data_IF_799149693792
#
_entry.id   IF_799149693792
#
_cell.length_a   1.000
_cell.length_b   1.000
_cell.length_c   1.000
_cell.angle_alpha   90.00
_cell.angle_beta   90.00
_cell.angle_gamma   90.00
#
_symmetry.space_group_name_H-M   'P 1'
#
loop_
_entity.id
_entity.type
_entity.pdbx_description
1 polymer ?
#
# COMPACT_ATOMS: atom_id res chain seq x y z
N UNK A 1 -28.43 21.45 8.78
CA UNK A 1 -26.86 20.70 10.03
C UNK A 1 -25.44 20.64 9.86
N UNK A 2 -25.34 21.95 10.39
CA UNK A 2 -24.35 22.65 10.25
C UNK A 2 -22.93 21.63 11.50
N UNK A 3 -21.77 20.80 11.12
CA UNK A 3 -21.38 20.83 12.03
C UNK A 3 -19.75 21.80 12.11
N UNK A 4 -20.06 22.94 13.09
CA UNK A 4 -19.71 23.54 13.29
C UNK A 4 -17.97 22.98 13.57
N UNK A 5 -16.99 23.37 13.15
CA UNK A 5 -15.61 23.20 13.39
C UNK A 5 -15.00 24.39 14.02
N UNK A 6 -15.41 24.85 15.16
CA UNK A 6 -15.23 26.19 16.14
C UNK A 6 -14.39 25.74 16.94
N UNK A 7 -13.30 24.89 17.50
CA UNK A 7 -12.51 24.56 18.61
C UNK A 7 -11.22 23.99 18.22
N UNK A 8 -10.32 24.11 16.66
CA UNK A 8 -9.06 23.59 17.20
C UNK A 8 -8.20 25.42 16.97
N UNK A 9 -8.54 26.28 17.84
CA UNK A 9 -7.22 26.89 18.45
C UNK A 9 -6.57 26.30 19.90
N UNK A 10 -6.07 25.31 19.56
CA UNK A 10 -4.85 24.90 21.02
C UNK A 10 -3.46 25.50 20.69
N UNK A 11 -3.66 26.66 21.12
CA UNK A 11 -1.85 27.15 21.29
C UNK A 11 -0.87 25.71 21.70
N UNK A 12 -0.44 24.85 20.23
CA UNK A 12 0.00 23.41 20.76
C UNK A 12 1.59 24.65 21.02
N UNK A 13 2.07 24.52 22.41
CA UNK A 13 3.31 24.41 22.95
C UNK A 13 4.27 23.37 21.84
N UNK A 14 3.95 21.90 22.12
CA UNK A 14 4.07 21.18 21.32
C UNK A 14 5.24 21.49 19.87
N UNK A 15 6.26 21.54 19.71
CA UNK A 15 7.11 21.33 18.10
C UNK A 15 6.98 20.22 17.58
N UNK A 16 7.05 20.23 16.01
CA UNK A 16 7.15 18.49 15.45
C UNK A 16 8.06 18.01 15.80
N UNK A 17 9.72 18.56 16.27
CA UNK A 17 10.56 17.65 16.95
C UNK A 17 10.03 16.78 18.16
N UNK A 18 9.19 17.51 19.12
CA UNK A 18 8.74 16.29 19.87
C UNK A 18 7.87 15.24 19.94
N UNK A 19 7.17 15.24 18.31
CA UNK A 19 6.51 14.15 18.17
C UNK A 19 6.86 12.94 17.08
N UNK A 20 8.28 13.15 17.32
CA UNK A 20 9.18 11.99 16.53
C UNK A 20 10.36 12.27 17.14
N UNK A 21 11.02 10.25 16.93
CA UNK A 21 12.30 10.52 17.56
C UNK A 21 13.54 11.66 17.03
N UNK A 22 13.29 12.06 15.61
CA UNK A 22 14.30 12.83 14.68
C UNK A 22 14.26 14.63 15.34
N UNK A 23 15.38 14.79 15.71
CA UNK A 23 15.60 16.12 16.49
C UNK A 23 15.42 17.16 14.71
N UNK A 24 15.48 16.98 14.27
CA UNK A 24 16.51 17.73 12.83
C UNK A 24 15.32 17.01 11.64
N UNK A 25 14.72 16.71 11.70
CA UNK A 25 13.35 15.80 10.55
C UNK A 25 13.26 16.47 9.19
N UNK A 26 13.47 15.46 8.05
CA UNK A 26 13.25 16.13 6.63
C UNK A 26 12.29 16.80 6.66
N UNK A 27 12.21 17.48 5.05
CA UNK A 27 10.76 18.49 4.85
C UNK A 27 9.89 17.25 4.06
N UNK A 28 9.76 15.98 4.39
CA UNK A 28 9.21 15.33 3.53
C UNK A 28 7.48 15.22 4.01
N UNK A 29 6.83 16.36 5.02
CA UNK A 29 5.61 16.45 5.06
C UNK A 29 5.26 17.51 3.55
N UNK A 30 6.13 18.42 3.18
CA UNK A 30 6.03 19.11 1.66
C UNK A 30 6.16 18.19 0.59
N UNK A 31 6.39 17.22 0.77
CA UNK A 31 6.44 16.79 -0.72
C UNK A 31 4.90 15.34 -0.72
N UNK A 32 4.30 15.50 0.44
CA UNK A 32 3.33 14.52 0.89
C UNK A 32 2.40 15.58 0.81
N UNK A 33 2.21 17.07 1.13
CA UNK A 33 1.65 18.10 0.52
C UNK A 33 1.32 18.19 -0.78
N UNK A 34 2.23 18.23 -1.74
CA UNK A 34 2.63 18.55 -3.19
C UNK A 34 1.52 17.37 -3.67
N UNK A 35 2.09 16.07 -3.33
CA UNK A 35 1.51 14.84 -4.20
C UNK A 35 -0.38 14.81 -3.88
N UNK A 36 -0.85 14.98 -2.84
CA UNK A 36 -2.34 15.35 -1.64
C UNK A 36 -2.67 16.42 -2.72
N UNK A 37 -2.46 17.41 -3.26
CA UNK A 37 -2.71 18.77 -3.46
C UNK A 37 -2.89 18.40 -4.87
N UNK A 38 -2.14 17.62 -5.46
CA UNK A 38 -1.99 17.71 -6.73
C UNK A 38 -2.85 16.41 -7.60
N UNK A 39 -3.04 15.34 -6.38
CA UNK A 39 -4.03 14.57 -6.95
C UNK A 39 -5.46 14.88 -6.74
N UNK A 40 -5.10 15.56 -5.71
CA UNK A 40 -6.77 15.93 -4.99
C UNK A 40 -7.70 15.06 -4.08
N UNK A 41 -8.93 15.39 -3.70
CA UNK A 41 -9.46 14.49 -2.39
C UNK A 41 -10.06 12.83 -3.49
N UNK A 42 -10.57 13.64 -4.91
CA UNK A 42 -10.95 12.50 -5.42
C UNK A 42 -10.03 11.49 -6.76
N UNK A 43 -8.54 12.31 -6.75
CA UNK A 43 -7.71 11.57 -7.67
C UNK A 43 -6.88 10.59 -6.45
N UNK A 44 -6.69 10.93 -5.18
CA UNK A 44 -6.59 10.09 -4.11
C UNK A 44 -7.66 8.87 -3.71
N UNK A 45 -8.69 8.88 -3.41
CA UNK A 45 -9.55 7.81 -3.46
C UNK A 45 -9.37 7.07 -4.79
N UNK A 46 -9.67 7.41 -6.25
CA UNK A 46 -9.54 6.90 -7.24
C UNK A 46 -7.98 6.01 -7.50
N UNK A 47 -6.92 6.37 -6.93
CA UNK A 47 -5.39 5.69 -7.16
C UNK A 47 -5.72 4.35 -6.28
N UNK A 48 -6.44 4.48 -4.96
CA UNK A 48 -6.91 3.46 -4.22
C UNK A 48 -7.43 2.29 -4.70
N UNK A 49 -8.92 2.90 -5.38
CA UNK A 49 -9.72 2.13 -5.83
C UNK A 49 -9.30 1.26 -6.91
N UNK A 50 -8.17 2.02 -7.78
CA UNK A 50 -7.68 1.48 -9.03
C UNK A 50 -7.05 0.55 -8.48
N UNK A 51 -5.99 0.56 -7.45
CA UNK A 51 -4.88 -0.48 -7.12
C UNK A 51 -5.63 -1.38 -6.43
N UNK A 52 -6.48 -1.18 -5.46
CA UNK A 52 -7.68 -2.62 -5.43
C UNK A 52 -8.53 -3.29 -6.45
N UNK A 53 -8.68 -2.51 -7.14
CA UNK A 53 -9.50 -3.19 -8.35
C UNK A 53 -8.56 -4.23 -8.74
N UNK A 54 -7.20 -3.58 -9.33
CA UNK A 54 -6.15 -4.58 -9.99
C UNK A 54 -6.10 -6.11 -8.79
N UNK A 55 -5.90 -5.66 -7.39
CA UNK A 55 -5.39 -6.94 -6.85
C UNK A 55 -6.54 -7.73 -7.22
N UNK A 56 -8.03 -7.76 -7.05
CA UNK A 56 -9.06 -8.54 -6.93
C UNK A 56 -8.99 -9.18 -8.31
N UNK A 57 -8.20 -8.33 -9.75
CA UNK A 57 -8.10 -9.31 -10.45
C UNK A 57 -6.68 -9.94 -10.99
N UNK A 58 -5.58 -9.62 -10.09
CA UNK A 58 -4.70 -10.92 -9.65
C UNK A 58 -5.17 -11.93 -8.54
N UNK A 59 -6.32 -11.93 -8.13
CA UNK A 59 -6.72 -12.96 -7.48
C UNK A 59 -7.52 -13.72 -8.52
N UNK A 60 -8.09 -12.95 -9.21
CA UNK A 60 -9.50 -14.17 -10.38
C UNK A 60 -8.44 -14.96 -11.38
N UNK A 61 -7.05 -14.25 -11.95
CA UNK A 61 -6.56 -14.83 -12.51
C UNK A 61 -5.51 -15.87 -11.60
N UNK A 62 -4.88 -15.69 -10.79
CA UNK A 62 -3.94 -16.92 -9.98
C UNK A 62 -4.96 -17.90 -9.67
N UNK A 63 -6.22 -17.82 -9.46
CA UNK A 63 -7.00 -18.90 -8.78
C UNK A 63 -7.61 -19.61 -10.04
N UNK A 64 -7.47 -18.57 -11.43
CA UNK A 64 -7.62 -19.63 -12.80
C UNK A 64 -6.64 -20.45 -13.00
N UNK A 65 -5.15 -19.77 -12.61
CA UNK A 65 -4.30 -20.35 -12.94
C UNK A 65 -3.98 -21.66 -11.70
N UNK A 66 -4.61 -21.78 -11.01
CA UNK A 66 -4.23 -22.80 -9.81
C UNK A 66 -3.64 -22.59 -8.73
N UNK A 67 -3.26 -21.05 -8.51
CA UNK A 67 -3.30 -20.69 -7.36
C UNK A 67 -3.77 -20.47 -6.04
N UNK A 68 -3.55 -20.87 -4.63
CA UNK A 68 -4.16 -20.80 -3.62
C UNK A 68 -4.12 -18.66 -3.30
N UNK A 69 -4.79 -18.18 -2.77
CA UNK A 69 -5.03 -16.90 -1.67
C UNK A 69 -4.76 -17.17 -0.74
N UNK A 70 -3.80 -16.76 0.56
CA UNK A 70 -3.61 -17.14 1.90
C UNK A 70 -3.77 -16.07 2.56
N UNK A 71 -4.28 -14.60 1.96
CA UNK A 71 -4.47 -13.65 2.84
C UNK A 71 -5.94 -13.58 2.23
N UNK A 72 -7.03 -12.65 2.99
CA UNK A 72 -8.02 -11.70 2.99
C UNK A 72 -7.45 -10.02 1.96
N UNK A 73 -7.33 -10.15 0.77
CA UNK A 73 -7.16 -9.18 -0.06
C UNK A 73 -8.42 -7.86 -0.08
N UNK A 74 -8.05 -7.05 0.98
CA UNK A 74 -8.97 -5.55 1.47
C UNK A 74 -8.65 -4.46 0.58
N UNK A 75 -7.12 -4.39 0.18
CA UNK A 75 -6.38 -3.33 -0.25
C UNK A 75 -5.77 -3.96 -1.81
N UNK A 76 -4.33 -3.89 -1.69
CA UNK A 76 -3.53 -3.83 -3.18
C UNK A 76 -2.61 -4.78 -2.64
N UNK A 77 -2.51 -5.92 -1.50
CA UNK A 77 -1.78 -6.91 -1.76
C UNK A 77 -2.37 -8.47 -1.99
N UNK A 78 -1.97 -9.26 -2.63
CA UNK A 78 -2.01 -10.45 -2.64
C UNK A 78 -0.55 -11.59 -2.35
N UNK A 79 -1.13 -12.28 -1.13
CA UNK A 79 -0.25 -13.49 -1.22
C UNK A 79 -0.50 -14.75 -1.39
N UNK A 80 0.21 -15.33 -2.26
CA UNK A 80 -0.10 -16.56 -2.82
C UNK A 80 1.04 -17.80 -2.90
N UNK A 81 0.48 -19.34 -3.14
CA UNK A 81 1.47 -20.14 -3.47
C UNK A 81 0.87 -21.14 -4.41
N UNK A 82 1.43 -21.96 -5.07
CA UNK A 82 0.51 -23.37 -5.57
C UNK A 82 0.79 -23.86 -4.51
N UNK A 83 -0.72 -25.27 -4.22
CA UNK A 83 -1.01 -26.18 -3.34
C UNK A 83 0.21 -27.25 -3.23
N UNK A 84 0.21 -27.41 -2.39
CA UNK A 84 1.68 -29.19 -2.33
C UNK A 84 2.96 -28.31 -3.04
N UNK A 85 3.61 -27.22 -3.24
CA UNK A 85 4.69 -27.05 -3.96
C UNK A 85 5.02 -25.54 -3.92
N UNK A 86 4.95 -25.39 -1.89
CA UNK A 86 5.48 -24.03 -1.38
C UNK A 86 6.41 -23.92 -0.95
N UNK A 87 7.33 -25.30 -1.10
CA UNK A 87 8.92 -25.10 -0.85
C UNK A 87 9.45 -24.51 -2.09
N UNK A 88 8.61 -24.58 -3.65
CA UNK A 88 8.98 -24.30 -4.96
C UNK A 88 8.98 -22.72 -5.04
N UNK A 89 7.66 -22.04 -4.55
CA UNK A 89 7.80 -20.31 -4.52
C UNK A 89 8.99 -19.46 -4.55
N UNK A 90 10.08 -19.87 -3.69
CA UNK A 90 11.30 -19.09 -3.73
C UNK A 90 11.88 -19.28 -5.64
N UNK A 91 12.07 -20.23 -5.94
CA UNK A 91 12.68 -20.51 -6.88
C UNK A 91 11.54 -19.78 -7.42
N UNK A 92 10.31 -20.15 -7.98
CA UNK A 92 9.67 -19.09 -9.05
C UNK A 92 9.49 -17.66 -9.16
N UNK A 93 9.85 -17.18 -7.62
CA UNK A 93 10.11 -16.00 -7.80
C UNK A 93 11.46 -15.68 -7.76
N UNK A 94 12.64 -15.99 -7.48
CA UNK A 94 13.75 -15.85 -8.85
C UNK A 94 13.45 -16.02 -9.99
N UNK A 95 13.11 -16.73 -10.35
CA UNK A 95 13.26 -16.74 -12.25
C UNK A 95 12.18 -15.58 -12.53
N UNK A 96 11.38 -15.29 -12.19
CA UNK A 96 10.54 -13.99 -12.26
C UNK A 96 11.14 -12.93 -12.02
N UNK A 97 12.23 -12.79 -11.08
CA UNK A 97 12.93 -11.78 -11.25
C UNK A 97 14.25 -11.82 -12.24
N UNK A 98 14.83 -12.82 -12.42
CA UNK A 98 16.00 -12.72 -13.39
C UNK A 98 15.32 -12.50 -14.90
N UNK A 99 13.68 -12.83 -14.98
CA UNK A 99 13.05 -12.63 -16.50
C UNK A 99 13.10 -11.39 -16.29
N UNK A 100 13.04 -10.19 -15.75
CA UNK A 100 12.45 -8.72 -15.52
C UNK A 100 11.36 -8.48 -16.19
N UNK A 101 10.48 -9.28 -15.50
CA UNK A 101 8.87 -9.35 -15.77
C UNK A 101 7.99 -8.31 -14.65
N UNK A 102 8.60 -9.01 -13.59
CA UNK A 102 8.01 -8.32 -12.59
C UNK A 102 8.98 -9.23 -11.30
N UNK A 103 8.11 -8.38 -10.05
CA UNK A 103 8.92 -8.56 -8.91
C UNK A 103 7.93 -8.88 -7.70
N UNK A 104 8.17 -9.78 -7.31
CA UNK A 104 7.32 -10.03 -6.10
C UNK A 104 8.65 -10.84 -4.87
N UNK A 105 7.71 -10.14 -3.56
CA UNK A 105 8.40 -10.61 -2.36
C UNK A 105 8.20 -11.72 -1.35
N UNK A 106 8.76 -12.93 -0.84
CA UNK A 106 8.18 -13.69 0.10
C UNK A 106 7.82 -12.72 1.28
N UNK A 107 6.54 -13.41 1.77
CA UNK A 107 6.01 -13.45 3.26
C UNK A 107 6.37 -14.03 4.01
N UNK A 108 6.36 -13.94 5.37
CA UNK A 108 6.42 -15.07 6.60
C UNK A 108 5.13 -15.50 6.59
#
# INVERSE_FOLDING_TARGET
>A
MDRQWSGLAAKSAMRSKDWIPEFSPSAQGVEVWVALRSLGRKGGANLVDRCSRLARLFVDELQAAGFEILNDVVLNQVVTTLPGREARMPEIAAKLRASGEAWFGPTR
#
